data_IF_164693247405
#
_entry.id   IF_164693247405
#
_cell.length_a   1.000
_cell.length_b   1.000
_cell.length_c   1.000
_cell.angle_alpha   90.00
_cell.angle_beta   90.00
_cell.angle_gamma   90.00
#
_symmetry.space_group_name_H-M   'P 1'
#
loop_
_entity.id
_entity.type
_entity.pdbx_description
1 polymer ?
#
# COMPACT_ATOMS: atom_id res chain seq x y z
N UNK A 1 -13.25 -13.32 -4.49
CA UNK A 1 -12.52 -12.22 -3.49
C UNK A 1 -12.90 -10.54 -3.45
N UNK A 2 -13.18 -10.33 -2.83
CA UNK A 2 -12.93 -8.78 -2.64
C UNK A 2 -11.46 -8.33 -2.55
N UNK A 3 -11.09 -7.20 -3.24
CA UNK A 3 -9.44 -6.67 -2.44
C UNK A 3 -10.26 -5.11 -2.20
N UNK A 4 -9.48 -4.34 -1.29
CA UNK A 4 -9.74 -3.12 -0.66
C UNK A 4 -8.17 -2.80 -0.20
N UNK A 5 -7.86 -1.58 -0.98
CA UNK A 5 -6.27 -1.23 -1.13
C UNK A 5 -6.80 0.59 0.03
N UNK A 6 -6.36 0.58 0.63
CA UNK A 6 -6.68 1.58 1.94
C UNK A 6 -5.17 2.37 1.85
N UNK A 7 -5.56 3.91 1.42
CA UNK A 7 -4.62 4.55 1.76
C UNK A 7 -4.93 6.04 2.51
N UNK A 8 -4.56 6.72 3.20
CA UNK A 8 -4.81 8.02 3.41
C UNK A 8 -5.09 9.03 2.23
N UNK A 9 -4.66 8.75 1.38
CA UNK A 9 -5.07 9.76 0.07
C UNK A 9 -6.25 9.09 -0.41
N UNK A 10 -6.33 7.47 -0.82
CA UNK A 10 -7.40 7.24 -1.96
C UNK A 10 -7.68 6.06 -1.14
N UNK A 11 -9.09 5.59 -1.58
CA UNK A 11 -8.90 4.38 -1.91
C UNK A 11 -9.07 2.95 -2.77
N UNK A 12 -8.72 1.97 -3.28
CA UNK A 12 -9.32 1.44 -4.11
C UNK A 12 -10.36 0.32 -4.18
N UNK A 13 -10.59 -0.24 -4.65
CA UNK A 13 -11.27 -0.95 -4.23
C UNK A 13 -11.49 -2.38 -5.76
N UNK A 14 -11.53 -3.75 -5.94
CA UNK A 14 -11.61 -4.53 -6.65
C UNK A 14 -12.73 -5.52 -6.22
N UNK A 15 -13.57 -5.79 -7.19
CA UNK A 15 -14.16 -6.87 -6.86
C UNK A 15 -14.17 -8.06 -7.62
N UNK A 16 -14.58 -9.38 -7.05
CA UNK A 16 -14.30 -10.26 -7.83
C UNK A 16 -12.90 -10.88 -8.34
N UNK A 17 -12.00 -10.15 -7.42
CA UNK A 17 -10.59 -10.97 -7.96
C UNK A 17 -10.66 -12.74 -7.61
N UNK A 18 -9.51 -13.38 -8.72
CA UNK A 18 -8.85 -14.77 -8.54
C UNK A 18 -8.16 -14.89 -7.55
N UNK A 19 -7.10 -13.57 -7.49
CA UNK A 19 -6.25 -14.10 -6.38
C UNK A 19 -5.33 -12.76 -6.52
N UNK A 20 -4.50 -12.50 -5.45
CA UNK A 20 -3.58 -11.39 -4.91
C UNK A 20 -2.23 -11.97 -4.46
N UNK A 21 -0.90 -11.64 -5.08
CA UNK A 21 -0.04 -12.15 -4.40
C UNK A 21 0.78 -10.90 -4.27
N UNK A 22 0.85 -10.99 -2.86
CA UNK A 22 1.47 -10.27 -1.83
C UNK A 22 3.18 -10.45 -0.96
N UNK A 23 3.83 -9.89 -1.68
CA UNK A 23 5.16 -9.91 -0.58
C UNK A 23 5.01 -9.27 1.01
N UNK A 24 5.95 -10.33 1.74
CA UNK A 24 5.44 -10.60 2.74
C UNK A 24 7.16 -10.61 3.36
N UNK A 25 7.33 -10.83 4.63
CA UNK A 25 8.64 -10.34 4.96
C UNK A 25 8.85 -12.11 5.07
N UNK A 26 7.81 -13.25 5.10
CA UNK A 26 7.94 -14.35 5.02
C UNK A 26 8.10 -15.11 3.56
N UNK A 27 8.11 -14.04 2.56
CA UNK A 27 7.94 -14.13 1.22
C UNK A 27 7.23 -14.01 0.77
N UNK A 28 6.43 -14.26 -0.69
CA UNK A 28 4.95 -14.17 -1.38
C UNK A 28 4.06 -14.90 -1.01
N UNK A 29 2.57 -14.17 -0.31
CA UNK A 29 1.88 -15.11 0.04
C UNK A 29 1.18 -14.56 -1.44
N UNK A 30 -0.09 -15.78 -1.68
CA UNK A 30 -0.95 -15.94 -2.95
C UNK A 30 -2.47 -15.81 -2.14
N UNK A 31 -3.41 -14.92 -1.72
CA UNK A 31 -4.20 -14.86 -1.43
C UNK A 31 -5.27 -15.19 -2.53
N UNK A 32 -6.58 -16.13 -1.96
CA UNK A 32 -7.58 -16.50 -2.97
C UNK A 32 -8.79 -16.99 -2.17
N UNK A 33 -9.87 -17.00 -3.01
CA UNK A 33 -10.84 -17.16 -2.17
C UNK A 33 -11.12 -18.46 -1.23
N UNK A 34 -11.88 -18.17 -0.38
CA UNK A 34 -11.64 -19.12 1.19
C UNK A 34 -10.42 -19.28 1.93
N UNK A 35 -9.50 -18.26 1.60
CA UNK A 35 -8.31 -18.00 2.32
C UNK A 35 -8.54 -18.23 3.81
N UNK A 36 -8.24 -18.38 5.00
CA UNK A 36 -8.71 -18.68 6.57
C UNK A 36 -8.71 -16.93 7.07
N UNK A 37 -8.80 -17.07 7.70
CA UNK A 37 -8.44 -15.69 8.29
C UNK A 37 -7.08 -15.22 8.98
N UNK A 38 -6.27 -13.97 8.28
CA UNK A 38 -4.81 -14.18 8.11
C UNK A 38 -4.52 -12.47 8.28
N UNK A 39 -3.45 -12.37 9.20
CA UNK A 39 -3.31 -10.94 8.99
C UNK A 39 -1.66 -11.07 9.07
N UNK A 40 -1.17 -9.83 8.32
CA UNK A 40 0.82 -10.36 7.85
C UNK A 40 1.36 -8.77 7.82
N UNK A 41 2.47 -8.43 7.71
CA UNK A 41 3.03 -7.57 7.57
C UNK A 41 3.37 -7.69 6.31
N UNK A 42 3.18 -6.05 5.16
CA UNK A 42 3.47 -6.55 3.83
C UNK A 42 4.10 -5.65 3.31
N UNK A 43 5.85 -5.60 2.44
CA UNK A 43 6.60 -5.15 2.09
C UNK A 43 6.64 -4.06 1.16
N UNK A 44 7.01 -3.68 0.82
CA UNK A 44 6.78 -2.44 0.02
C UNK A 44 7.15 -3.40 -1.62
N UNK A 45 6.50 -2.88 -2.48
CA UNK A 45 6.86 -3.69 -3.83
C UNK A 45 5.90 -3.98 -4.71
N UNK A 46 5.44 -5.17 -5.84
CA UNK A 46 4.55 -5.29 -6.54
C UNK A 46 3.62 -5.84 -6.23
N UNK A 47 1.92 -5.50 -6.02
CA UNK A 47 1.37 -6.15 -5.86
C UNK A 47 0.36 -6.79 -6.94
N UNK A 48 0.18 -7.87 -7.28
CA UNK A 48 -0.07 -8.85 -8.35
C UNK A 48 -1.84 -9.03 -8.62
N UNK A 49 -2.67 -8.76 -8.89
CA UNK A 49 -4.24 -8.75 -8.75
C UNK A 49 -4.24 -9.27 -10.23
N UNK A 50 -4.71 -10.92 -9.99
CA UNK A 50 -5.78 -11.45 -10.78
C UNK A 50 -7.08 -11.24 -11.36
N UNK A 51 -7.57 -11.05 -12.56
CA UNK A 51 -8.60 -10.79 -12.63
C UNK A 51 -9.18 -12.28 -13.68
N UNK A 52 -10.23 -12.58 -14.12
CA UNK A 52 -10.75 -13.58 -14.92
C UNK A 52 -10.07 -13.01 -16.28
N UNK A 53 -9.86 -12.22 -16.98
CA UNK A 53 -9.15 -12.22 -17.98
C UNK A 53 -8.06 -11.31 -18.03
N UNK A 54 -7.68 -10.85 -17.18
CA UNK A 54 -6.28 -10.06 -17.10
C UNK A 54 -5.73 -9.79 -15.86
N UNK A 55 -4.17 -8.96 -16.02
CA UNK A 55 -3.99 -9.06 -14.82
C UNK A 55 -3.36 -7.53 -14.32
N UNK A 56 -3.75 -7.30 -13.09
CA UNK A 56 -3.21 -5.89 -12.80
C UNK A 56 -2.03 -5.67 -11.98
N UNK A 57 -1.13 -4.70 -12.19
CA UNK A 57 -0.02 -4.50 -11.49
C UNK A 57 0.17 -3.40 -10.66
N UNK A 58 -0.06 -3.49 -9.04
CA UNK A 58 0.17 -2.48 -7.99
C UNK A 58 1.16 -2.37 -7.32
N UNK A 59 1.91 -0.96 -7.12
CA UNK A 59 2.93 -0.39 -6.49
C UNK A 59 2.79 0.19 -5.18
N UNK A 60 3.30 -0.74 -3.91
CA UNK A 60 2.60 -0.53 -2.85
C UNK A 60 3.94 0.02 -1.58
N UNK A 61 3.28 1.23 -0.99
CA UNK A 61 4.32 1.27 0.52
C UNK A 61 4.89 -0.21 1.36
N UNK A 62 5.08 -0.29 1.91
CA UNK A 62 4.69 -1.29 3.23
C UNK A 62 3.64 -0.93 4.02
N UNK A 63 2.78 -1.90 4.55
CA UNK A 63 1.51 -1.93 5.49
C UNK A 63 1.29 -3.28 5.81
N UNK A 64 -0.06 -3.43 5.85
CA UNK A 64 -0.71 -4.56 7.03
C UNK A 64 -1.89 -4.99 5.64
N UNK A 65 -1.81 -6.35 5.55
CA UNK A 65 -2.86 -7.10 5.18
C UNK A 65 -3.37 -7.94 5.77
N UNK A 66 -5.37 -8.37 5.75
CA UNK A 66 -6.16 -9.08 6.52
C UNK A 66 -6.84 -9.08 5.56
N UNK A 67 -6.91 -10.89 5.51
CA UNK A 67 -8.07 -11.70 5.11
C UNK A 67 -9.13 -11.90 5.57
N UNK A 68 -10.38 -11.68 5.62
CA UNK A 68 -11.81 -12.15 6.35
C UNK A 68 -13.10 -11.74 5.57
N UNK A 69 -13.71 -12.73 6.02
CA UNK A 69 -14.90 -13.02 5.29
C UNK A 69 -14.30 -12.58 3.73
N UNK A 70 -13.64 -13.48 2.77
CA UNK A 70 -13.52 -13.55 1.78
C UNK A 70 -13.10 -11.58 1.53
N UNK A 71 -12.80 -11.35 1.94
CA UNK A 71 -12.25 -9.93 1.70
C UNK A 71 -11.02 -9.32 2.20
N UNK A 72 -10.36 -9.13 1.21
CA UNK A 72 -8.55 -9.07 0.85
C UNK A 72 -8.24 -7.14 1.38
N UNK A 73 -8.33 -6.96 2.80
CA UNK A 73 -7.58 -5.54 3.35
C UNK A 73 -6.51 -5.12 3.28
N UNK A 74 -5.60 -4.40 2.37
CA UNK A 74 -4.31 -3.67 2.15
C UNK A 74 -4.23 -2.00 2.78
N UNK A 75 -3.57 -1.67 3.83
CA UNK A 75 -3.52 -0.60 4.46
C UNK A 75 -2.27 -0.45 4.16
N UNK A 76 -1.80 0.76 3.79
CA UNK A 76 -0.71 1.39 3.03
C UNK A 76 -0.30 2.82 2.98
N UNK A 77 0.41 3.36 3.15
CA UNK A 77 0.93 4.33 2.97
C UNK A 77 0.66 4.86 1.53
N UNK A 78 0.83 4.38 0.36
CA UNK A 78 -0.15 4.46 -1.41
C UNK A 78 0.29 3.61 -1.72
N UNK A 79 -0.67 3.44 -2.74
CA UNK A 79 -0.82 2.99 -4.10
C UNK A 79 -0.68 2.90 -5.04
N UNK A 80 -0.40 2.77 -6.72
CA UNK A 80 -0.41 3.36 -7.35
C UNK A 80 -0.18 2.12 -8.57
N UNK A 81 -1.03 2.33 -9.21
CA UNK A 81 -0.72 1.09 -11.26
C UNK A 81 0.23 1.50 -11.41
N UNK A 82 0.73 0.17 -12.00
CA UNK A 82 1.98 0.09 -12.80
C UNK A 82 2.06 -0.30 -14.19
N UNK A 83 2.68 -0.93 -14.87
CA UNK A 83 2.37 -0.88 -16.37
C UNK A 83 3.46 -2.37 -16.16
N UNK A 84 3.78 -3.18 -16.97
CA UNK A 84 5.04 -4.01 -16.91
C UNK A 84 6.17 -3.63 -16.92
N UNK A 85 6.61 -2.38 -18.02
CA UNK A 85 7.42 -1.86 -18.61
C UNK A 85 8.00 -0.78 -17.81
N UNK A 86 6.89 -0.67 -16.65
CA UNK A 86 8.17 0.20 -15.82
C UNK A 86 8.35 0.08 -14.24
N UNK A 87 9.75 0.66 -13.76
CA UNK A 87 10.78 0.13 -12.61
C UNK A 87 9.61 0.25 -11.30
N UNK A 88 9.73 -0.69 -10.83
CA UNK A 88 8.83 -0.67 -9.24
C UNK A 88 9.76 0.23 -8.60
N UNK A 89 11.07 -0.09 -8.23
CA UNK A 89 11.86 0.63 -7.51
C UNK A 89 11.94 2.19 -7.75
N UNK A 90 11.68 2.34 -9.38
CA UNK A 90 11.77 4.06 -9.84
C UNK A 90 10.52 4.48 -8.93
N UNK A 91 9.05 3.84 -9.44
CA UNK A 91 8.56 4.16 -8.89
C UNK A 91 7.86 4.48 -7.52
N UNK A 92 8.58 3.96 -6.75
CA UNK A 92 8.80 3.61 -5.26
C UNK A 92 9.23 5.08 -4.67
N UNK A 93 11.00 5.19 -5.30
CA UNK A 93 11.65 6.12 -4.79
C UNK A 93 10.86 7.40 -5.56
N UNK A 94 10.38 7.54 -6.61
CA UNK A 94 9.67 8.86 -7.03
C UNK A 94 8.60 9.26 -5.77
N UNK A 95 7.74 8.62 -5.44
CA UNK A 95 6.60 8.66 -4.82
C UNK A 95 7.13 8.82 -3.47
N UNK A 96 8.09 8.32 -2.86
CA UNK A 96 8.78 8.37 -1.68
C UNK A 96 9.13 10.12 -1.40
N UNK A 97 9.94 10.41 -2.61
CA UNK A 97 10.74 11.49 -2.62
C UNK A 97 9.49 12.64 -3.05
N UNK A 98 7.89 12.46 -3.45
CA UNK A 98 6.93 13.61 -3.39
C UNK A 98 6.49 13.14 -1.53
N UNK A 99 6.38 12.12 -1.44
CA UNK A 99 5.77 12.20 0.22
C UNK A 99 6.89 12.98 1.30
N UNK A 100 7.96 12.39 1.31
CA UNK A 100 8.81 13.23 1.67
C UNK A 100 8.61 14.94 1.56
N UNK A 101 8.75 15.27 0.20
CA UNK A 101 8.60 16.92 0.08
C UNK A 101 7.48 17.14 0.43
N UNK A 102 6.24 16.30 0.79
CA UNK A 102 4.82 16.90 1.59
C UNK A 102 4.96 16.81 2.93
N UNK A 103 5.46 15.85 3.70
CA UNK A 103 5.80 15.54 4.98
C UNK A 103 6.73 17.09 5.34
N UNK A 104 7.79 17.10 4.38
CA UNK A 104 8.45 18.40 5.28
C UNK A 104 7.79 19.23 4.68
N UNK A 105 6.98 19.73 4.00
CA UNK A 105 6.13 21.18 3.78
C UNK A 105 5.39 21.33 5.24
N UNK A 106 4.91 20.21 5.32
CA UNK A 106 3.84 20.11 7.18
C UNK A 106 4.22 20.25 8.31
N UNK A 107 5.18 19.52 8.21
CA UNK A 107 6.84 19.48 9.42
C UNK A 107 6.88 21.05 9.32
N UNK A 108 7.00 21.42 8.61
CA UNK A 108 8.16 22.67 8.78
C UNK A 108 7.05 23.68 9.64
N UNK A 109 5.51 23.74 9.44
CA UNK A 109 4.73 24.82 10.26
C UNK A 109 4.64 24.11 11.17
N UNK A 110 4.15 22.98 11.39
CA UNK A 110 3.94 22.07 13.03
C UNK A 110 5.30 22.16 13.49
N UNK A 111 6.96 21.79 13.07
CA UNK A 111 7.98 21.95 13.91
C UNK A 111 7.91 23.82 14.60
N UNK A 112 7.78 24.76 13.34
CA UNK A 112 8.03 26.02 13.87
C UNK A 112 6.80 26.88 15.17
N UNK A 113 5.87 25.73 15.28
CA UNK A 113 4.66 25.69 16.18
C UNK A 113 5.23 25.07 17.62
N UNK A 114 5.81 23.76 17.28
CA UNK A 114 6.62 22.81 18.15
C UNK A 114 8.10 23.62 19.19
N UNK A 115 8.90 24.38 17.91
CA UNK A 115 9.84 25.10 18.64
C UNK A 115 9.51 26.20 19.28
N UNK A 116 8.50 27.01 19.38
CA UNK A 116 8.35 28.22 19.83
C UNK A 116 7.16 27.52 21.05
N UNK A 117 6.54 26.45 21.21
CA UNK A 117 6.13 25.87 22.26
C UNK A 117 7.05 25.52 23.72
N UNK A 118 7.91 24.85 23.21
CA UNK A 118 9.09 24.45 24.01
C UNK A 118 10.00 25.67 24.53
N UNK A 119 10.12 26.37 23.30
CA UNK A 119 10.89 27.36 23.90
C UNK A 119 10.05 28.50 24.83
N UNK A 120 8.64 28.47 25.58
CA UNK A 120 7.91 29.20 26.40
C UNK A 120 8.05 28.42 27.37
N UNK A 121 8.39 27.12 27.35
CA UNK A 121 8.30 26.37 28.28
C UNK A 121 9.54 26.16 29.36
#
# INVERSE_FOLDING_TARGET
MELRIVTPEENMYFSEIDSAVVKTGAGPIIFRKRFTPFVCNVLEGELKIRLADREILIVTSSGFAEVMKNTLTLICDFAMPKSEDEDTFALIKEKQKTEEAKRVHSLDASKRAEIILKRNI
#
